data_IF_245112566459
#
_entry.id   IF_245112566459
#
_cell.length_a   1.000
_cell.length_b   1.000
_cell.length_c   1.000
_cell.angle_alpha   90.00
_cell.angle_beta   90.00
_cell.angle_gamma   90.00
#
_symmetry.space_group_name_H-M   'P 1'
#
loop_
_entity.id
_entity.type
_entity.pdbx_description
1 polymer ?
#
# COMPACT_ATOMS: atom_id res chain seq x y z
N UNK A 1 -21.64 19.30 20.72
CA UNK A 1 -21.40 18.44 20.37
C UNK A 1 -21.96 17.27 21.02
N UNK A 2 -22.31 16.39 19.96
CA UNK A 2 -23.77 15.47 20.21
C UNK A 2 -23.35 14.26 20.50
N UNK A 3 -23.94 13.24 21.56
CA UNK A 3 -23.51 11.76 21.44
C UNK A 3 -23.59 11.04 20.28
N UNK A 4 -24.18 11.45 19.12
CA UNK A 4 -24.68 10.86 17.81
C UNK A 4 -22.88 11.09 17.51
N UNK A 5 -22.33 12.37 17.70
CA UNK A 5 -21.18 12.79 16.88
C UNK A 5 -19.20 11.59 17.49
N UNK A 6 -19.86 11.74 18.84
CA UNK A 6 -19.01 10.58 19.07
C UNK A 6 -19.28 9.44 18.93
N UNK A 7 -20.01 8.53 18.64
CA UNK A 7 -19.98 7.32 18.29
C UNK A 7 -19.63 7.21 16.73
N UNK A 8 -20.04 8.26 15.51
CA UNK A 8 -19.39 8.28 14.64
C UNK A 8 -17.76 8.24 14.25
N UNK A 9 -17.27 8.62 15.34
CA UNK A 9 -16.12 9.22 15.51
C UNK A 9 -15.21 7.63 16.23
N UNK A 10 -16.26 6.93 16.97
CA UNK A 10 -15.62 5.44 17.33
C UNK A 10 -15.46 4.41 16.17
N UNK A 11 -15.95 4.75 15.28
CA UNK A 11 -16.52 3.37 14.38
C UNK A 11 -15.50 4.17 12.70
N UNK A 12 -14.90 5.40 12.57
CA UNK A 12 -14.23 5.44 11.12
C UNK A 12 -13.16 4.69 11.23
N UNK A 13 -12.85 3.95 10.26
CA UNK A 13 -11.83 3.10 10.00
C UNK A 13 -10.56 4.09 9.66
N UNK A 14 -9.39 3.95 9.87
CA UNK A 14 -8.53 4.41 9.92
C UNK A 14 -7.93 4.08 8.60
N UNK A 15 -7.11 5.67 7.45
CA UNK A 15 -6.71 4.68 6.53
C UNK A 15 -5.16 5.78 6.15
N UNK A 16 -3.89 4.71 6.18
CA UNK A 16 -2.68 5.05 6.13
C UNK A 16 -1.98 5.79 4.91
N UNK A 17 -1.56 6.80 4.47
CA UNK A 17 -1.54 6.98 3.19
C UNK A 17 0.01 6.28 3.51
N UNK A 18 0.81 6.12 2.76
CA UNK A 18 1.95 5.34 2.35
C UNK A 18 2.76 6.43 1.21
N UNK A 19 3.75 7.43 1.12
CA UNK A 19 4.35 7.75 -0.45
C UNK A 19 5.39 6.72 -0.88
N UNK A 20 5.78 6.39 -2.13
CA UNK A 20 6.75 6.58 -2.23
C UNK A 20 8.23 6.50 -2.36
N UNK A 21 8.96 6.97 -3.17
CA UNK A 21 10.96 7.17 -2.65
C UNK A 21 10.38 9.14 -2.80
N UNK A 22 11.31 9.81 -2.15
CA UNK A 22 11.41 10.79 -1.72
C UNK A 22 10.11 11.59 -0.91
N UNK A 23 9.70 10.82 -0.50
CA UNK A 23 8.36 10.87 0.67
C UNK A 23 7.70 12.06 0.81
N UNK A 24 7.01 12.61 -0.57
CA UNK A 24 6.61 13.88 -0.47
C UNK A 24 4.96 13.78 0.24
N UNK A 25 4.84 13.84 1.50
CA UNK A 25 4.20 13.87 2.65
C UNK A 25 2.98 14.83 2.36
N UNK A 26 3.75 16.48 1.89
CA UNK A 26 2.79 17.26 1.92
C UNK A 26 2.02 17.23 0.24
N UNK A 27 2.01 16.14 -0.83
CA UNK A 27 1.24 16.00 -1.40
C UNK A 27 -0.48 14.97 -1.25
N UNK A 28 0.35 13.66 -0.28
CA UNK A 28 -1.08 12.98 0.26
C UNK A 28 -1.32 13.78 1.33
N UNK A 29 -1.19 15.17 2.09
CA UNK A 29 -1.90 15.88 2.77
C UNK A 29 -3.02 16.41 2.26
N UNK A 30 -2.70 16.77 0.49
CA UNK A 30 -3.57 17.19 -0.20
C UNK A 30 -4.65 16.60 0.04
N UNK A 31 -4.55 14.80 -0.61
CA UNK A 31 -6.07 14.59 -0.69
C UNK A 31 -6.56 14.17 0.34
N UNK A 32 -6.14 14.03 1.55
CA UNK A 32 -6.64 13.42 2.82
C UNK A 32 -8.25 14.20 3.32
N UNK A 33 -8.66 15.51 2.67
CA UNK A 33 -10.09 15.81 2.54
C UNK A 33 -11.27 15.00 1.85
N UNK A 34 -10.58 14.34 0.30
CA UNK A 34 -11.13 13.19 -0.17
C UNK A 34 -11.37 12.00 0.31
N UNK A 35 -10.55 11.81 1.32
CA UNK A 35 -10.67 10.35 2.24
C UNK A 35 -11.47 10.66 3.21
N UNK A 36 -11.35 11.37 4.14
CA UNK A 36 -12.28 12.09 4.91
C UNK A 36 -13.73 11.82 4.15
N UNK A 37 -14.05 12.34 3.20
CA UNK A 37 -15.74 12.70 2.60
C UNK A 37 -16.00 10.86 1.98
N UNK A 38 -15.28 9.86 1.90
CA UNK A 38 -14.93 8.66 1.79
C UNK A 38 -15.07 7.46 2.92
N UNK A 39 -15.21 8.35 4.10
CA UNK A 39 -15.67 7.55 5.73
C UNK A 39 -14.77 7.29 6.44
N UNK A 40 -12.92 7.83 6.03
CA UNK A 40 -12.19 7.30 5.95
C UNK A 40 -11.37 8.30 7.55
N UNK A 41 -10.33 7.78 8.15
CA UNK A 41 -9.60 8.38 9.05
C UNK A 41 -7.83 9.05 8.49
N UNK A 42 -7.81 9.62 7.65
CA UNK A 42 -6.45 9.31 6.44
C UNK A 42 -5.44 10.28 7.84
N UNK A 43 -4.37 9.21 7.36
CA UNK A 43 -2.87 9.28 8.08
C UNK A 43 -1.78 9.64 7.00
N UNK A 44 -0.79 10.08 6.80
CA UNK A 44 0.12 10.10 6.29
C UNK A 44 1.43 10.07 6.79
N UNK A 45 1.92 8.91 6.68
CA UNK A 45 3.31 8.50 7.05
C UNK A 45 4.57 8.45 6.07
N UNK A 46 4.98 9.13 6.36
CA UNK A 46 6.30 8.92 5.56
C UNK A 46 7.25 7.64 6.13
N UNK A 47 7.97 7.50 5.35
CA UNK A 47 8.90 5.80 5.19
C UNK A 47 10.04 6.62 5.57
N UNK A 48 10.46 7.29 4.91
CA UNK A 48 12.35 7.86 4.88
C UNK A 48 12.95 6.98 4.08
N UNK A 49 12.85 7.10 2.94
CA UNK A 49 13.31 5.76 2.05
C UNK A 49 14.64 6.80 1.58
N UNK A 50 14.57 7.76 1.83
CA UNK A 50 16.20 8.60 2.09
C UNK A 50 17.17 8.56 2.90
N UNK A 51 16.37 8.28 3.87
CA UNK A 51 17.30 8.49 5.27
C UNK A 51 17.76 7.11 5.36
N UNK A 52 19.12 7.76 5.46
CA UNK A 52 20.61 7.09 5.39
C UNK A 52 20.70 6.68 7.68
N UNK A 53 20.06 7.72 8.11
CA UNK A 53 20.42 7.20 9.61
C UNK A 53 19.58 6.03 10.24
N UNK A 54 19.10 5.78 9.52
CA UNK A 54 18.23 4.61 9.71
C UNK A 54 18.26 3.25 9.15
N UNK A 55 18.15 1.94 9.39
CA UNK A 55 18.12 0.73 8.35
C UNK A 55 16.70 0.63 7.98
N UNK A 56 16.54 -0.38 6.97
CA UNK A 56 15.12 -0.53 6.53
C UNK A 56 14.33 -1.14 8.20
N UNK A 57 14.66 -2.16 7.95
CA UNK A 57 13.64 -2.76 9.79
C UNK A 57 13.55 -1.49 10.64
N UNK A 58 14.28 -0.81 10.76
CA UNK A 58 13.98 0.53 11.79
C UNK A 58 12.81 1.16 11.40
N UNK A 59 12.91 1.24 9.86
CA UNK A 59 11.59 2.12 9.26
C UNK A 59 10.90 1.75 9.27
N UNK A 60 10.31 0.16 8.98
CA UNK A 60 9.88 -1.00 9.00
C UNK A 60 8.77 -1.06 10.44
N UNK A 61 9.36 -1.30 11.23
CA UNK A 61 8.86 -1.44 12.76
C UNK A 61 8.30 -0.02 12.88
N UNK A 62 8.92 1.06 12.74
CA UNK A 62 8.06 2.75 13.22
C UNK A 62 6.79 2.26 12.41
N UNK A 63 6.49 1.76 11.12
CA UNK A 63 5.60 2.03 10.49
C UNK A 63 4.60 1.01 11.45
N UNK A 64 4.98 -0.26 11.81
CA UNK A 64 4.12 -1.49 12.29
C UNK A 64 3.81 -0.96 13.98
N UNK A 65 4.62 0.01 14.53
CA UNK A 65 4.38 0.49 15.31
C UNK A 65 3.28 1.30 15.75
N UNK A 66 3.17 2.54 14.55
CA UNK A 66 2.24 3.54 13.70
C UNK A 66 1.17 2.81 14.17
N UNK A 67 1.00 1.67 13.31
CA UNK A 67 -0.59 0.95 13.03
C UNK A 67 -0.69 0.62 14.10
N UNK A 68 -0.49 -0.33 14.91
CA UNK A 68 -0.65 -0.89 16.70
C UNK A 68 -0.77 0.47 17.54
N UNK A 69 -0.47 1.25 17.26
CA UNK A 69 -1.13 2.86 18.04
C UNK A 69 -2.28 2.79 17.73
N UNK A 70 -2.97 2.87 16.89
CA UNK A 70 -4.52 3.14 16.33
C UNK A 70 -5.28 2.92 16.69
N UNK A 71 -6.37 3.14 16.95
CA UNK A 71 -7.46 2.06 17.66
C UNK A 71 -8.37 2.17 16.39
N UNK A 72 -9.16 1.02 16.25
CA UNK A 72 -10.09 0.40 15.14
C UNK A 72 -9.10 -0.38 13.72
N UNK A 73 -10.06 -0.60 13.11
CA UNK A 73 -9.50 -1.04 11.96
C UNK A 73 -8.64 0.11 10.89
N UNK A 74 -8.02 -0.66 10.23
CA UNK A 74 -6.63 0.07 9.68
C UNK A 74 -6.59 -0.35 8.44
N UNK A 75 -6.80 0.67 7.12
CA UNK A 75 -6.65 -0.09 6.03
C UNK A 75 -5.39 0.97 5.27
N UNK A 76 -4.57 0.35 4.32
CA UNK A 76 -3.35 1.07 4.18
C UNK A 76 -3.38 0.98 2.37
N UNK A 77 -2.64 2.13 2.31
CA UNK A 77 -2.71 2.84 0.94
C UNK A 77 -1.21 3.01 0.04
N UNK A 78 -0.57 2.21 -0.11
CA UNK A 78 0.75 2.57 -0.40
C UNK A 78 1.10 2.78 -2.23
N UNK A 79 1.35 4.12 -2.50
CA UNK A 79 2.13 4.21 -3.87
C UNK A 79 3.81 3.91 -3.73
N UNK A 80 3.61 3.87 -5.30
CA UNK A 80 5.08 3.33 -5.42
C UNK A 80 5.85 2.42 -4.25
N UNK A 81 7.45 2.59 -4.16
CA UNK A 81 7.87 2.15 -3.02
C UNK A 81 6.77 1.88 -2.01
N UNK A 82 6.59 2.77 -1.78
CA UNK A 82 5.04 3.20 -0.19
C UNK A 82 4.17 1.83 0.13
N UNK A 83 4.11 0.95 -1.55
CA UNK A 83 2.91 0.04 -1.46
C UNK A 83 3.91 -1.16 -0.90
N UNK A 84 5.53 -1.41 -1.50
CA UNK A 84 6.06 -2.82 -0.62
C UNK A 84 6.17 -2.57 0.43
N UNK A 85 6.30 -1.17 1.38
CA UNK A 85 6.07 -0.75 2.69
C UNK A 85 4.64 -1.42 3.37
N UNK A 86 3.69 -1.20 2.70
CA UNK A 86 2.26 -1.36 2.94
C UNK A 86 2.07 -2.96 3.14
N UNK A 87 2.77 -4.13 2.15
CA UNK A 87 2.95 -5.26 2.19
C UNK A 87 3.73 -5.99 3.12
N UNK A 88 4.81 -5.57 3.34
CA UNK A 88 5.44 -5.85 4.41
C UNK A 88 5.09 -5.61 5.98
N UNK A 89 4.59 -4.48 5.76
CA UNK A 89 3.46 -4.38 7.20
C UNK A 89 2.29 -5.48 7.55
N UNK A 90 1.49 -5.40 6.27
CA UNK A 90 0.98 -6.88 6.23
C UNK A 90 0.87 -8.20 6.92
N UNK A 91 2.11 -8.40 6.04
CA UNK A 91 2.95 -9.50 6.67
C UNK A 91 3.48 -9.80 7.93
N UNK A 92 3.95 -8.61 8.85
CA UNK A 92 4.10 -8.27 9.81
C UNK A 92 2.92 -8.35 11.41
N UNK A 93 2.06 -7.96 10.41
CA UNK A 93 0.36 -7.70 10.94
C UNK A 93 -0.08 -9.52 11.15
N UNK A 94 0.14 -9.48 12.99
CA UNK A 94 -0.22 -11.04 13.34
C UNK A 94 -1.80 -11.19 14.39
N UNK A 95 -2.15 -9.96 14.10
CA UNK A 95 -3.24 -9.23 14.95
C UNK A 95 -4.71 -8.90 14.35
N UNK A 96 -3.99 -9.00 13.21
CA UNK A 96 -5.93 -9.08 12.01
C UNK A 96 -6.01 -7.36 12.07
N UNK A 97 -5.17 -6.33 12.39
CA UNK A 97 -5.52 -5.17 12.51
C UNK A 97 -5.50 -4.50 11.17
N UNK A 98 -4.85 -4.70 10.20
CA UNK A 98 -5.08 -3.92 8.46
C UNK A 98 -6.21 -5.12 8.20
N UNK A 99 -6.93 -4.61 7.89
CA UNK A 99 -7.93 -4.75 7.06
C UNK A 99 -8.58 -4.99 5.32
N UNK A 100 -7.35 -4.54 4.82
CA UNK A 100 -7.35 -3.78 3.47
C UNK A 100 -5.91 -3.29 2.64
N UNK A 101 -5.37 -3.63 1.91
CA UNK A 101 -4.58 -2.77 1.18
C UNK A 101 -4.37 -2.87 -0.24
N UNK A 102 -4.69 -1.44 -0.47
CA UNK A 102 -4.27 -0.89 -2.00
C UNK A 102 -3.27 -0.68 -1.99
N UNK A 103 -2.10 -1.40 -3.06
CA UNK A 103 -1.10 -0.30 -3.55
C UNK A 103 -1.39 0.16 -5.32
N UNK A 104 -0.51 1.30 -5.43
CA UNK A 104 -0.56 2.09 -6.66
C UNK A 104 0.55 1.96 -7.43
N UNK A 105 1.01 1.49 -8.58
CA UNK A 105 1.55 1.63 -9.27
C UNK A 105 3.45 1.36 -8.83
N UNK A 106 3.27 -0.04 -7.81
CA UNK A 106 3.94 -0.37 -7.12
C UNK A 106 4.98 -1.29 -7.68
N UNK A 107 6.73 -1.24 -7.27
CA UNK A 107 7.45 -1.95 -7.64
C UNK A 107 7.59 -3.38 -6.75
N UNK A 108 7.27 -4.43 -7.83
CA UNK A 108 7.43 -5.82 -6.63
C UNK A 108 8.81 -6.55 -7.25
N UNK A 109 9.22 -6.06 -8.13
CA UNK A 109 11.10 -6.39 -8.81
C UNK A 109 11.92 -4.91 -8.70
N UNK A 110 12.73 -5.28 -8.46
CA UNK A 110 14.32 -3.87 -7.86
C UNK A 110 14.50 -4.15 -9.03
N UNK A 111 15.14 -3.05 -9.94
CA UNK A 111 15.39 -2.91 -11.11
C UNK A 111 16.88 -1.79 -10.73
N UNK A 112 17.75 -2.08 -10.68
CA UNK A 112 19.09 -1.21 -10.60
C UNK A 112 18.87 0.10 -10.67
N UNK A 113 18.44 1.01 -11.85
CA UNK A 113 17.94 2.13 -12.53
C UNK A 113 17.53 2.90 -11.07
N UNK A 114 16.86 2.28 -9.89
CA UNK A 114 16.29 3.24 -9.20
C UNK A 114 16.88 3.34 -8.05
N UNK A 115 18.14 2.76 -7.53
CA UNK A 115 19.70 3.14 -7.27
C UNK A 115 18.93 3.79 -5.48
N UNK A 116 18.44 2.67 -5.03
CA UNK A 116 17.53 3.26 -3.32
C UNK A 116 18.06 2.03 -3.02
N UNK A 117 18.49 1.70 -1.66
CA UNK A 117 19.07 0.66 -1.31
C UNK A 117 18.16 0.17 -0.06
N UNK A 118 17.54 0.78 0.09
CA UNK A 118 16.05 0.80 1.47
C UNK A 118 14.84 -0.04 0.32
N UNK A 119 15.21 0.15 -0.51
CA UNK A 119 13.74 -0.35 -1.47
C UNK A 119 13.91 -1.65 -1.97
N UNK A 120 15.30 -1.73 -2.44
CA UNK A 120 15.72 -3.40 -2.74
C UNK A 120 15.73 -4.14 -1.44
N UNK A 121 16.04 -3.62 -0.50
CA UNK A 121 16.06 -4.59 1.11
C UNK A 121 14.54 -4.53 1.26
N UNK A 122 13.47 -3.66 0.83
CA UNK A 122 12.29 -4.13 1.59
C UNK A 122 11.17 -4.95 0.69
N UNK A 123 11.39 -5.09 -1.04
CA UNK A 123 11.66 -5.99 -1.79
C UNK A 123 11.75 -6.82 -1.88
N UNK A 124 13.28 -7.44 -0.80
CA UNK A 124 13.84 -8.70 -0.65
C UNK A 124 12.80 -8.78 0.14
N UNK A 125 12.49 -8.09 1.28
CA UNK A 125 11.73 -9.02 2.54
C UNK A 125 10.65 -9.25 2.32
N UNK A 126 9.96 -8.25 1.58
CA UNK A 126 8.35 -9.19 0.67
C UNK A 126 8.93 -9.92 -0.03
N UNK A 127 9.75 -10.18 -0.32
CA UNK A 127 9.50 -11.39 -1.65
C UNK A 127 9.77 -12.64 -0.58
N UNK A 128 10.76 -12.73 0.72
CA UNK A 128 11.01 -13.75 1.86
C UNK A 128 9.48 -13.58 2.62
N UNK A 129 8.89 -12.78 2.39
CA UNK A 129 7.59 -12.64 3.91
C UNK A 129 5.63 -13.57 2.94
N UNK A 130 5.80 -13.24 1.58
CA UNK A 130 4.98 -13.54 0.68
C UNK A 130 4.50 -15.12 0.35
N UNK A 131 5.56 -16.26 0.91
CA UNK A 131 5.15 -17.65 1.03
C UNK A 131 4.07 -17.69 1.93
N UNK A 132 4.12 -16.90 3.35
CA UNK A 132 3.25 -16.93 4.69
C UNK A 132 2.12 -15.91 4.78
N UNK A 133 1.92 -15.17 3.66
CA UNK A 133 1.09 -14.50 3.73
C UNK A 133 -0.10 -14.89 2.44
N UNK A 134 -0.20 -15.98 2.04
CA UNK A 134 -1.15 -16.23 0.84
C UNK A 134 -2.55 -16.48 1.83
N UNK A 135 -2.83 -16.62 2.94
CA UNK A 135 -4.77 -16.62 3.66
C UNK A 135 -4.53 -15.09 3.50
N UNK A 136 -4.24 -13.81 3.58
CA UNK A 136 -4.22 -12.28 3.44
C UNK A 136 -3.83 -12.15 1.76
N UNK A 137 -3.96 -12.94 0.82
CA UNK A 137 -4.04 -11.51 -0.53
C UNK A 137 -5.31 -11.95 -0.67
N UNK A 138 -6.29 -12.12 -0.39
CA UNK A 138 -7.68 -11.69 -0.42
C UNK A 138 -7.89 -10.26 -0.13
N UNK A 139 -6.99 -9.31 0.60
CA UNK A 139 -7.28 -8.11 1.39
C UNK A 139 -6.14 -6.99 0.19
N UNK A 140 -5.37 -8.19 -0.64
CA UNK A 140 -4.76 -6.95 -1.12
C UNK A 140 -5.26 -6.66 -2.85
N UNK A 141 -5.78 -5.44 -3.07
CA UNK A 141 -5.74 -4.74 -4.08
C UNK A 141 -4.49 -3.87 -4.52
N UNK A 142 -3.95 -4.04 -6.33
CA UNK A 142 -2.50 -3.36 -6.75
C UNK A 142 -3.38 -3.27 -8.25
N UNK A 143 -3.14 -2.06 -7.89
CA UNK A 143 -3.69 -0.88 -9.18
C UNK A 143 -2.33 -0.75 -9.80
N UNK A 144 -2.65 -0.38 -11.42
CA UNK A 144 -1.09 -0.33 -12.26
C UNK A 144 -1.56 0.30 -13.42
N UNK A 145 -0.84 1.19 -14.23
CA UNK A 145 -0.91 1.65 -15.60
C UNK A 145 -0.14 0.73 -16.50
N UNK A 146 -0.48 0.76 -17.65
CA UNK A 146 0.04 0.00 -18.86
C UNK A 146 0.78 0.56 -19.34
N UNK A 147 0.80 1.99 -19.24
CA UNK A 147 1.40 3.44 -19.36
C UNK A 147 2.42 4.27 -18.88
N UNK A 148 2.94 3.00 -17.71
CA UNK A 148 3.94 3.59 -16.59
C UNK A 148 5.49 3.23 -16.80
N UNK A 149 6.07 4.08 -17.11
CA UNK A 149 7.27 4.14 -17.96
C UNK A 149 8.53 4.13 -16.43
N UNK A 150 8.08 4.05 -15.23
CA UNK A 150 9.06 4.25 -14.38
C UNK A 150 8.79 2.60 -13.48
N UNK A 151 7.46 2.03 -13.43
CA UNK A 151 7.27 1.03 -13.18
C UNK A 151 6.65 -0.08 -14.13
N UNK A 152 7.09 -0.63 -15.22
CA UNK A 152 6.68 -1.24 -15.63
C UNK A 152 5.58 -2.29 -15.27
N UNK A 153 4.01 -2.69 -16.41
CA UNK A 153 3.35 -3.55 -15.35
C UNK A 153 3.40 -4.97 -15.00
N UNK A 154 4.38 -5.40 -15.59
CA UNK A 154 4.99 -6.67 -14.90
C UNK A 154 5.61 -6.65 -13.98
N UNK A 155 6.50 -5.85 -13.56
CA UNK A 155 6.76 -5.08 -12.45
C UNK A 155 5.72 -4.93 -11.25
N UNK A 156 4.48 -4.18 -11.44
CA UNK A 156 3.59 -4.16 -10.56
C UNK A 156 2.75 -5.38 -10.27
N UNK A 157 3.51 -6.34 -10.49
CA UNK A 157 2.54 -7.83 -11.13
C UNK A 157 3.12 -8.71 -9.58
N UNK A 158 2.90 -8.99 -8.81
CA UNK A 158 3.17 -10.16 -7.68
C UNK A 158 3.18 -11.63 -8.58
N UNK A 159 1.87 -11.99 -9.33
CA UNK A 159 2.03 -13.00 -9.95
C UNK A 159 3.22 -13.45 -10.75
N UNK A 160 3.69 -12.20 -11.65
CA UNK A 160 4.75 -12.90 -12.91
C UNK A 160 6.04 -13.34 -11.74
N UNK A 161 5.84 -12.76 -10.79
CA UNK A 161 7.27 -13.32 -9.91
C UNK A 161 7.41 -14.37 -9.09
N UNK A 162 6.41 -14.68 -8.64
CA UNK A 162 6.42 -15.81 -7.59
C UNK A 162 6.14 -16.98 -8.73
N UNK A 163 5.67 -17.41 -9.82
CA UNK A 163 5.31 -18.01 -10.77
C UNK A 163 6.56 -18.88 -11.08
N UNK A 164 7.71 -17.77 -11.27
CA UNK A 164 8.82 -18.69 -11.79
C UNK A 164 10.07 -19.42 -10.29
N UNK A 165 9.75 -19.21 -9.48
CA UNK A 165 10.04 -20.21 -7.91
C UNK A 165 9.06 -20.93 -7.44
N UNK A 166 7.59 -21.13 -8.03
CA UNK A 166 7.24 -22.17 -7.44
C UNK A 166 6.02 -22.42 -8.29
N UNK A 167 5.86 -23.89 -8.52
CA UNK A 167 5.16 -24.32 -9.42
C UNK A 167 3.37 -24.22 -8.90
N UNK A 168 3.19 -23.29 -8.18
CA UNK A 168 1.91 -23.22 -7.58
C UNK A 168 0.98 -21.74 -7.97
N UNK A 169 -0.29 -22.13 -8.78
CA UNK A 169 -1.67 -21.07 -8.48
C UNK A 169 -1.83 -20.50 -7.61
N UNK A 170 -1.24 -20.17 -6.50
CA UNK A 170 -1.93 -19.75 -5.14
C UNK A 170 -1.34 -17.94 -5.05
N UNK A 171 -1.37 -17.49 -6.04
CA UNK A 171 -1.28 -16.25 -6.15
C UNK A 171 -2.60 -15.17 -7.21
N UNK A 172 -3.67 -16.31 -7.47
CA UNK A 172 -4.81 -16.17 -7.95
C UNK A 172 -5.43 -15.19 -7.70
N UNK A 173 -5.22 -15.46 -5.56
CA UNK A 173 -6.50 -14.36 -5.07
C UNK A 173 -5.88 -12.82 -5.13
N UNK A 174 -4.80 -11.85 -5.58
CA UNK A 174 -4.69 -10.50 -5.20
C UNK A 174 -5.50 -10.01 -6.57
N UNK A 175 -6.15 -9.20 -6.68
CA UNK A 175 -7.01 -8.61 -7.13
C UNK A 175 -6.23 -7.38 -7.77
N UNK A 176 -6.14 -7.14 -9.29
CA UNK A 176 -5.30 -6.49 -10.50
C UNK A 176 -6.45 -6.01 -10.78
N UNK A 177 -6.12 -4.33 -10.99
CA UNK A 177 -7.00 -3.67 -10.78
C UNK A 177 -6.32 -2.35 -12.08
N UNK A 178 -6.51 -2.51 -13.24
CA UNK A 178 -6.05 -1.19 -14.67
C UNK A 178 -6.46 -0.20 -14.18
N UNK A 179 -6.00 0.78 -13.97
CA UNK A 179 -6.05 2.63 -14.50
C UNK A 179 -5.61 2.76 -15.36
N UNK A 180 -6.92 3.55 -15.94
CA UNK A 180 -6.21 4.11 -18.01
C UNK A 180 -5.64 5.72 -17.45
N UNK A 181 -3.99 5.51 -17.04
CA UNK A 181 -3.59 6.58 -16.80
C UNK A 181 -2.29 6.79 -17.75
N UNK A 182 -1.39 7.37 -17.72
CA UNK A 182 -0.34 7.11 -18.41
C UNK A 182 0.94 8.17 -17.02
N UNK A 183 2.15 7.14 -17.48
CA UNK A 183 3.06 7.75 -16.60
C UNK A 183 2.62 7.12 -15.03
N UNK A 184 3.71 7.78 -14.48
CA UNK A 184 4.09 6.77 -13.02
C UNK A 184 3.03 8.23 -11.79
N UNK A 185 3.54 9.21 -12.13
CA UNK A 185 3.45 9.95 -11.22
C UNK A 185 1.61 10.50 -11.22
N UNK A 186 1.33 10.57 -12.51
CA UNK A 186 -0.14 10.93 -12.98
C UNK A 186 -1.18 9.11 -12.78
N UNK A 187 -0.94 8.00 -12.73
CA UNK A 187 -1.09 7.09 -12.35
C UNK A 187 -1.62 7.22 -10.82
N UNK A 188 -0.08 7.32 -10.20
CA UNK A 188 -0.67 7.90 -8.18
C UNK A 188 -1.57 9.33 -8.17
N UNK A 189 -1.08 10.41 -8.98
CA UNK A 189 -2.11 11.02 -7.80
C UNK A 189 -3.59 10.95 -8.88
N UNK A 190 -4.27 10.21 -9.82
CA UNK A 190 -5.14 9.86 -10.22
C UNK A 190 -5.90 8.68 -9.35
N UNK A 191 -4.83 7.97 -9.27
CA UNK A 191 -5.78 6.72 -8.01
C UNK A 191 -6.11 7.51 -6.79
N UNK A 192 -5.48 8.49 -6.47
CA UNK A 192 -5.01 8.81 -5.00
C UNK A 192 -6.65 9.80 -4.81
N UNK A 193 -7.25 10.69 -6.12
CA UNK A 193 -8.03 11.57 -6.37
C UNK A 193 -8.99 10.82 -6.69
N UNK A 194 -9.25 10.46 -8.46
CA UNK A 194 -9.89 10.59 -10.00
C UNK A 194 -10.87 8.71 -9.35
N UNK A 195 -9.41 7.96 -8.51
CA UNK A 195 -10.26 6.63 -8.70
C UNK A 195 -10.62 6.34 -7.49
N UNK A 196 -10.27 7.35 -6.53
CA UNK A 196 -10.30 6.77 -5.33
C UNK A 196 -11.67 6.29 -4.74
N UNK A 197 -12.67 6.88 -5.04
CA UNK A 197 -14.14 5.97 -5.12
C UNK A 197 -13.90 4.14 -5.35
N UNK A 198 -13.30 3.93 -6.42
CA UNK A 198 -13.18 2.83 -6.80
C UNK A 198 -11.98 1.68 -6.03
N UNK A 199 -10.96 2.83 -5.53
CA UNK A 199 -9.69 1.90 -4.58
C UNK A 199 -11.02 2.16 -2.82
N UNK A 200 -11.36 2.78 -2.56
CA UNK A 200 -12.30 2.92 -1.63
C UNK A 200 -12.76 1.46 -1.08
N UNK A 201 -14.14 1.30 -2.43
CA UNK A 201 -14.55 0.11 -2.52
C UNK A 201 -14.09 -1.02 -2.62
N UNK A 202 -12.69 -1.52 -3.36
CA UNK A 202 -12.17 -2.39 -2.73
C UNK A 202 -11.76 -3.08 -1.59
N UNK A 203 -10.79 -1.57 -0.93
CA UNK A 203 -10.68 -1.73 0.32
C UNK A 203 -11.33 -2.42 1.09
N UNK A 204 -12.83 -1.98 1.34
CA UNK A 204 -13.80 -1.97 2.15
C UNK A 204 -14.63 -3.17 1.60
N UNK A 205 -14.72 -4.40 0.49
CA UNK A 205 -15.54 -5.02 0.34
C UNK A 205 -15.01 -6.29 0.90
N UNK A 206 -15.48 -7.36 1.71
CA UNK A 206 -14.61 -8.50 1.98
C UNK A 206 -14.11 -9.76 1.25
N UNK A 207 -13.39 -10.25 1.69
CA UNK A 207 -12.65 -10.92 0.83
C UNK A 207 -13.42 -12.17 0.01
N UNK A 208 -13.25 -12.39 -1.50
CA UNK A 208 -14.14 -12.85 -2.03
C UNK A 208 -13.19 -14.33 -2.03
#
# INVERSE_FOLDING_TARGET
MQIRDIFILVNTPNLILIPGLGDRKWLYQLVCPLWRARGFCPHVFAFGWEDTANDYHKKQNRLHDYIRNLEGDVYLIGASAGGVAALNALAMDNNDRIKGVATIATPYVYRRRLKNETLARAISELASNLPGMQAKFTHITSFYSIHDQVVPPTDSRLDNHCIKQSNNSKFANINYQQLPTFGHGLTIAAGLTVFGGRISANLTSPPQ
#
